data_IF_280480050850
#
_entry.id   IF_280480050850
#
_cell.length_a   1.000
_cell.length_b   1.000
_cell.length_c   1.000
_cell.angle_alpha   90.00
_cell.angle_beta   90.00
_cell.angle_gamma   90.00
#
_symmetry.space_group_name_H-M   'P 1'
#
loop_
_entity.id
_entity.type
_entity.pdbx_description
1 polymer ?
#
# COMPACT_ATOMS: atom_id res chain seq x y z
N UNK A 1 56.72 2.29 26.92
CA UNK A 1 55.43 1.72 27.20
C UNK A 1 54.26 1.64 25.91
N UNK A 2 53.63 0.38 25.66
CA UNK A 2 52.79 -0.64 26.13
C UNK A 2 51.80 -0.21 27.21
N UNK A 3 50.64 -0.57 26.55
CA UNK A 3 49.75 -1.88 26.35
C UNK A 3 48.65 -1.44 25.72
N UNK A 4 47.84 -1.71 24.20
CA UNK A 4 47.27 -3.26 24.36
C UNK A 4 45.58 -2.25 24.29
N UNK A 5 45.24 -2.78 22.57
CA UNK A 5 43.88 -2.73 22.48
C UNK A 5 43.14 -3.50 23.08
N UNK A 6 41.55 -3.89 23.24
CA UNK A 6 40.80 -4.52 22.32
C UNK A 6 40.11 -3.88 21.29
N UNK A 7 39.19 -5.48 20.14
CA UNK A 7 38.63 -4.70 19.91
C UNK A 7 37.04 -4.94 20.19
N UNK A 8 36.22 -3.87 19.56
CA UNK A 8 34.92 -4.43 19.72
C UNK A 8 34.19 -4.72 18.54
N UNK A 9 34.11 -5.83 17.97
CA UNK A 9 33.26 -6.48 17.02
C UNK A 9 31.92 -6.90 17.64
N UNK A 10 30.92 -5.57 17.50
CA UNK A 10 29.67 -5.84 17.62
C UNK A 10 29.27 -6.66 16.47
N UNK A 11 28.97 -8.29 16.56
CA UNK A 11 28.73 -8.92 16.21
C UNK A 11 27.03 -8.63 16.25
N UNK A 12 25.90 -7.68 15.56
CA UNK A 12 24.65 -7.57 15.45
C UNK A 12 24.20 -8.88 15.05
N UNK A 13 23.91 -10.01 15.79
CA UNK A 13 23.10 -11.42 15.43
C UNK A 13 22.28 -11.18 13.83
N UNK A 14 22.20 -12.13 13.23
CA UNK A 14 20.61 -12.62 12.19
C UNK A 14 19.49 -12.88 13.27
N UNK A 15 18.83 -12.22 13.54
CA UNK A 15 17.79 -12.51 13.82
C UNK A 15 16.78 -12.88 13.00
N UNK A 16 17.03 -14.25 12.92
CA UNK A 16 16.14 -14.98 11.89
C UNK A 16 14.69 -15.38 12.57
N UNK A 17 13.57 -13.85 13.06
CA UNK A 17 12.67 -14.31 13.61
C UNK A 17 11.92 -14.86 12.29
N UNK A 18 11.51 -15.71 12.00
CA UNK A 18 10.25 -16.44 11.94
C UNK A 18 9.03 -16.15 12.92
N UNK A 19 8.64 -14.96 12.09
CA UNK A 19 7.34 -14.77 12.71
C UNK A 19 6.33 -15.45 11.59
N UNK A 20 5.87 -16.88 11.65
CA UNK A 20 5.04 -17.36 11.58
C UNK A 20 3.65 -16.98 11.98
N UNK A 21 3.82 -15.24 12.06
CA UNK A 21 2.01 -15.04 12.32
C UNK A 21 1.78 -14.99 10.52
N UNK A 22 0.62 -16.02 10.19
CA UNK A 22 -0.18 -15.73 9.41
C UNK A 22 -1.64 -14.43 10.27
N UNK A 23 -0.58 -13.65 10.41
CA UNK A 23 -1.68 -12.35 10.63
C UNK A 23 -2.07 -12.30 8.92
N UNK A 24 -3.71 -12.38 8.80
CA UNK A 24 -3.88 -12.15 7.68
C UNK A 24 -3.83 -10.60 8.04
N UNK A 25 -2.84 -10.03 7.35
CA UNK A 25 -2.69 -8.37 7.44
C UNK A 25 -4.00 -8.03 6.64
N UNK A 26 -4.86 -7.19 7.99
CA UNK A 26 -6.57 -6.59 7.71
C UNK A 26 -6.08 -5.34 6.72
N UNK A 27 -7.08 -5.51 5.75
CA UNK A 27 -6.90 -4.87 4.72
C UNK A 27 -7.15 -3.36 5.63
N UNK A 28 -5.94 -2.49 5.04
CA UNK A 28 -6.07 -1.06 5.43
C UNK A 28 -6.73 -0.41 5.42
N UNK A 29 -7.39 0.29 6.27
CA UNK A 29 -8.88 1.09 6.62
C UNK A 29 -9.08 2.43 5.39
N UNK A 30 -10.06 2.42 4.62
CA UNK A 30 -9.61 3.36 3.73
C UNK A 30 -9.30 4.77 3.62
N UNK A 31 -9.14 5.51 5.02
CA UNK A 31 -8.59 6.66 5.08
C UNK A 31 -7.43 6.30 5.08
N UNK A 32 -6.46 5.52 6.03
CA UNK A 32 -5.50 5.09 5.65
C UNK A 32 -4.72 4.61 4.16
N UNK A 33 -5.46 3.81 3.36
CA UNK A 33 -5.73 4.22 2.01
C UNK A 33 -5.01 5.20 1.10
N UNK A 34 -6.44 6.03 1.91
CA UNK A 34 -6.20 7.74 1.03
C UNK A 34 -5.71 8.24 1.18
N UNK A 35 -5.03 8.10 2.69
CA UNK A 35 -3.87 9.35 2.93
C UNK A 35 -2.68 8.70 2.59
N UNK A 36 -2.29 7.39 2.44
CA UNK A 36 -0.82 7.02 1.62
C UNK A 36 -0.72 7.18 0.40
N UNK A 37 -1.88 6.92 -0.88
CA UNK A 37 -2.03 7.10 -1.88
C UNK A 37 -1.68 8.64 -2.18
N UNK A 38 -2.36 9.33 -1.25
CA UNK A 38 -2.18 11.24 -1.33
C UNK A 38 -0.47 11.18 -1.36
N UNK A 39 0.10 10.45 -0.05
CA UNK A 39 1.54 11.24 -0.15
C UNK A 39 2.28 10.76 -0.81
N UNK A 40 1.79 9.75 -1.50
CA UNK A 40 2.68 9.17 -2.77
C UNK A 40 2.29 10.00 -3.90
N UNK A 41 1.47 10.50 -3.84
CA UNK A 41 1.03 11.48 -4.75
C UNK A 41 1.93 12.97 -4.94
N UNK A 42 2.76 12.95 -3.68
CA UNK A 42 3.34 14.28 -3.12
C UNK A 42 1.99 14.77 -2.47
N UNK A 43 1.02 14.93 -1.68
CA UNK A 43 0.11 15.50 -1.11
C UNK A 43 0.05 15.01 0.17
N UNK A 44 0.40 15.58 0.96
CA UNK A 44 0.53 15.78 2.34
C UNK A 44 1.62 14.70 3.14
N UNK A 45 1.55 14.52 3.93
CA UNK A 45 2.78 13.42 5.04
C UNK A 45 2.37 12.00 5.01
N UNK A 46 3.72 11.16 4.84
CA UNK A 46 3.52 9.70 4.61
C UNK A 46 2.66 8.91 5.86
N UNK A 47 1.87 8.62 6.30
CA UNK A 47 1.46 7.72 7.02
C UNK A 47 2.77 6.67 7.83
N UNK A 48 2.71 6.22 8.60
CA UNK A 48 4.04 4.81 9.26
C UNK A 48 3.51 3.75 8.55
N UNK A 49 2.32 3.68 8.43
CA UNK A 49 1.69 2.02 7.70
C UNK A 49 1.55 2.04 6.11
N UNK A 50 2.14 3.09 5.48
CA UNK A 50 2.01 3.09 3.90
C UNK A 50 2.46 1.76 3.37
N UNK A 51 3.33 1.25 3.44
CA UNK A 51 3.64 0.03 2.88
C UNK A 51 2.88 -1.02 2.62
N UNK A 52 1.74 -1.56 3.45
CA UNK A 52 0.91 -2.28 3.39
C UNK A 52 -0.24 -1.37 2.62
N UNK A 53 -0.67 -0.62 3.28
CA UNK A 53 -1.50 0.04 2.08
C UNK A 53 -1.16 0.29 0.39
N UNK A 54 -0.25 0.31 -0.32
CA UNK A 54 0.18 0.26 -1.32
C UNK A 54 0.52 -1.26 -1.86
N UNK A 55 0.79 -2.22 -1.19
CA UNK A 55 0.44 -3.54 -1.12
C UNK A 55 -0.97 -3.84 -1.59
N UNK A 56 -1.51 -3.50 -1.00
CA UNK A 56 -3.21 -4.00 -0.99
C UNK A 56 -3.75 -3.05 -2.05
N UNK A 57 -3.40 -2.28 -2.67
CA UNK A 57 -3.61 -1.70 -3.68
C UNK A 57 -3.35 -2.37 -4.90
N UNK A 58 -1.79 -2.96 -5.70
CA UNK A 58 -1.59 -3.90 -6.34
C UNK A 58 -2.21 -5.27 -6.30
N UNK A 59 -2.56 -5.47 -4.59
CA UNK A 59 -2.61 -7.02 -4.61
C UNK A 59 -3.16 -7.38 -5.25
N UNK A 60 -3.89 -8.76 -6.15
CA UNK A 60 -5.04 -9.78 -6.84
C UNK A 60 -6.33 -9.08 -5.71
N UNK A 61 -7.70 -9.41 -6.32
CA UNK A 61 -8.51 -9.17 -5.70
C UNK A 61 -8.74 -10.51 -4.95
N UNK A 62 -8.47 -11.71 -5.72
CA UNK A 62 -8.83 -13.14 -4.87
C UNK A 62 -7.27 -13.39 -3.73
N UNK A 63 -6.82 -12.41 -3.58
CA UNK A 63 -5.70 -12.45 -2.66
C UNK A 63 -6.02 -11.73 -1.49
N UNK A 64 -7.62 -11.00 -1.74
CA UNK A 64 -7.45 -9.91 -0.28
C UNK A 64 -7.70 -8.18 -1.17
N UNK A 65 -6.48 -7.96 -2.12
CA UNK A 65 -6.63 -6.72 -2.62
C UNK A 65 -7.56 -5.94 -3.51
N UNK A 66 -6.68 -4.75 -4.42
CA UNK A 66 -7.98 -3.98 -4.65
C UNK A 66 -7.68 -4.28 -6.34
N UNK A 67 -6.80 -5.38 -7.42
CA UNK A 67 -6.08 -5.07 -8.23
C UNK A 67 -6.87 -6.27 -8.83
N UNK A 68 -8.25 -6.12 -9.54
CA UNK A 68 -9.24 -7.16 -10.36
C UNK A 68 -8.36 -7.39 -11.74
N UNK A 69 -7.90 -8.90 -11.94
CA UNK A 69 -7.40 -9.36 -13.18
C UNK A 69 -8.88 -10.12 -13.89
N UNK A 70 -8.99 -10.46 -14.93
CA UNK A 70 -9.92 -11.21 -15.59
C UNK A 70 -9.07 -12.67 -15.91
N UNK A 71 -9.31 -13.92 -15.52
CA UNK A 71 -9.09 -14.98 -15.19
C UNK A 71 -9.08 -16.25 -16.49
N UNK A 72 -10.11 -16.26 -17.13
CA UNK A 72 -10.67 -16.93 -18.25
C UNK A 72 -10.38 -15.58 -19.85
N UNK A 73 -10.03 -16.72 -20.65
CA UNK A 73 -9.29 -17.93 -20.97
C UNK A 73 -7.80 -17.14 -21.16
N UNK A 74 -7.49 -16.03 -20.69
CA UNK A 74 -6.01 -15.76 -20.18
C UNK A 74 -6.26 -14.78 -19.15
N UNK A 75 -5.35 -14.78 -17.87
CA UNK A 75 -4.81 -14.14 -16.67
C UNK A 75 -4.34 -12.92 -17.48
N UNK A 76 -5.37 -11.82 -17.66
CA UNK A 76 -5.22 -10.53 -17.48
C UNK A 76 -5.32 -9.04 -16.26
N UNK A 77 -4.83 -8.24 -16.37
CA UNK A 77 -5.40 -6.96 -15.82
C UNK A 77 -6.78 -6.38 -15.99
N UNK A 78 -7.27 -6.31 -15.17
CA UNK A 78 -8.35 -5.43 -15.84
C UNK A 78 -8.86 -4.27 -15.18
N UNK A 79 -8.24 -3.03 -16.06
CA UNK A 79 -7.99 -1.76 -15.55
C UNK A 79 -9.17 -1.44 -15.45
N UNK A 80 -10.32 -0.96 -15.68
CA UNK A 80 -11.52 -0.51 -15.49
C UNK A 80 -12.06 -1.08 -14.61
N UNK A 81 -12.19 -2.36 -14.28
CA UNK A 81 -12.53 -3.27 -13.11
C UNK A 81 -12.09 -3.10 -11.62
N UNK A 82 -10.33 -2.90 -11.79
CA UNK A 82 -9.68 -2.41 -11.23
C UNK A 82 -10.15 -1.06 -10.53
N UNK A 83 -9.98 -0.18 -11.09
CA UNK A 83 -10.41 1.55 -11.02
C UNK A 83 -12.12 1.75 -10.23
N UNK A 84 -12.83 0.35 -10.55
CA UNK A 84 -14.34 0.85 -10.12
C UNK A 84 -13.91 -0.02 -8.66
N UNK A 85 -13.25 -0.80 -8.41
CA UNK A 85 -13.08 -1.70 -7.11
C UNK A 85 -12.11 -0.57 -6.18
N UNK A 86 -10.82 -0.24 -6.40
CA UNK A 86 -10.26 1.24 -5.80
C UNK A 86 -11.23 2.25 -5.54
N UNK A 87 -11.87 2.70 -6.21
CA UNK A 87 -12.87 3.91 -5.96
C UNK A 87 -14.06 3.67 -4.72
N UNK A 88 -14.46 2.67 -5.11
CA UNK A 88 -15.22 1.88 -4.32
C UNK A 88 -15.03 2.14 -2.58
N UNK A 89 -13.49 1.43 -2.56
CA UNK A 89 -13.08 1.21 -1.22
C UNK A 89 -12.52 2.05 -0.61
N UNK A 90 -11.86 3.10 -1.31
CA UNK A 90 -11.28 4.54 -1.08
C UNK A 90 -12.47 5.43 -0.56
N UNK A 91 -13.84 5.46 -1.49
CA UNK A 91 -15.15 6.05 -1.06
C UNK A 91 -15.28 6.20 0.46
N UNK A 92 -15.27 4.97 0.96
CA UNK A 92 -15.54 4.45 2.12
C UNK A 92 -14.57 5.26 3.38
N UNK A 93 -13.80 6.13 3.52
CA UNK A 93 -13.70 7.17 3.70
C UNK A 93 -13.99 8.33 3.50
N UNK A 94 -14.74 8.82 4.20
CA UNK A 94 -16.09 10.00 4.48
C UNK A 94 -15.08 11.41 4.29
N UNK A 95 -13.86 11.36 5.19
CA UNK A 95 -13.09 12.65 5.07
C UNK A 95 -12.31 12.92 3.40
N UNK A 96 -11.87 11.83 2.73
CA UNK A 96 -11.19 11.91 1.36
C UNK A 96 -12.22 12.54 0.20
N UNK A 97 -13.98 12.35 0.57
CA UNK A 97 -14.93 12.82 -0.26
C UNK A 97 -15.56 13.54 0.40
N UNK A 98 -15.84 13.91 1.30
CA UNK A 98 -16.59 15.05 1.76
C UNK A 98 -15.90 16.22 1.91
N UNK A 99 -15.18 16.53 1.88
CA UNK A 99 -14.13 17.81 1.88
C UNK A 99 -13.99 18.50 0.64
N UNK A 100 -13.80 19.42 -0.14
CA UNK A 100 -13.75 19.62 -1.58
C UNK A 100 -12.02 19.67 -1.76
N UNK A 101 -11.35 19.60 -1.01
CA UNK A 101 -9.84 20.03 -1.29
C UNK A 101 -9.37 18.60 -1.41
N UNK A 102 -9.98 17.53 -0.03
CA UNK A 102 -9.66 16.38 -0.35
C UNK A 102 -10.19 15.49 -1.19
N UNK A 103 -11.62 15.70 -1.90
CA UNK A 103 -12.01 15.49 -2.96
C UNK A 103 -11.08 15.45 -4.23
N UNK A 104 -10.48 16.67 -4.41
CA UNK A 104 -9.78 16.67 -5.80
C UNK A 104 -8.54 16.10 -5.85
N UNK A 105 -8.22 15.78 -4.16
CA UNK A 105 -7.21 14.84 -3.99
C UNK A 105 -7.36 13.01 -4.44
N UNK A 106 -8.46 12.76 -4.23
CA UNK A 106 -9.30 11.89 -4.01
C UNK A 106 -9.11 10.92 -5.78
N UNK A 107 -10.00 12.46 -7.03
CA UNK A 107 -9.94 12.31 -8.30
C UNK A 107 -8.83 12.31 -8.48
N UNK A 108 -7.89 13.20 -8.19
CA UNK A 108 -6.42 12.99 -8.91
C UNK A 108 -5.38 11.36 -8.73
N UNK A 109 -6.15 10.90 -7.53
CA UNK A 109 -5.38 9.58 -6.80
C UNK A 109 -5.71 8.88 -7.75
N UNK A 110 -7.36 8.72 -8.28
CA UNK A 110 -7.97 7.89 -8.92
C UNK A 110 -7.52 7.73 -10.66
N UNK A 111 -7.47 9.33 -10.65
CA UNK A 111 -7.17 9.36 -12.44
C UNK A 111 -5.61 8.45 -12.58
N UNK A 112 -5.02 9.10 -11.93
CA UNK A 112 -3.23 8.71 -11.78
C UNK A 112 -3.03 7.32 -11.73
N UNK A 113 -3.33 6.63 -10.46
CA UNK A 113 -3.56 5.30 -10.38
C UNK A 113 -4.53 4.15 -10.11
N UNK A 114 -5.45 4.46 -10.58
CA UNK A 114 -6.55 3.83 -10.52
C UNK A 114 -6.46 2.49 -11.52
N UNK A 115 -6.38 3.13 -12.59
CA UNK A 115 -6.12 2.16 -13.60
C UNK A 115 -4.97 1.33 -14.28
N UNK A 116 -3.73 1.67 -13.10
CA UNK A 116 -2.46 1.34 -12.94
C UNK A 116 -2.14 -0.52 -12.10
N UNK A 117 -1.83 -1.38 -12.48
CA UNK A 117 -1.40 -2.69 -12.12
C UNK A 117 -0.15 -2.30 -10.99
N UNK A 118 1.04 -1.74 -11.12
CA UNK A 118 1.73 -0.67 -10.61
C UNK A 118 2.82 -2.69 -10.80
N UNK A 119 4.06 -2.05 -11.65
CA UNK A 119 4.77 -2.85 -11.65
C UNK A 119 6.09 -2.86 -10.54
N UNK A 120 5.91 -3.55 -9.42
CA UNK A 120 6.87 -3.57 -8.35
C UNK A 120 8.25 -3.71 -8.89
#
# INVERSE_FOLDING_TARGET
MKLRTPLAALSLALGIASLSTSAQAQAPDPCTLYLCMASISGQGSKPANCAAATVYWGMPQLSGGLAVYDYYPVVQFNAPSSYMNRRSYMSGCRGATDTPNNSNIFEAIMNQWGYQQYAQ
#
